data_IF_962272797115
#
_entry.id   IF_962272797115
#
_cell.length_a   1.000
_cell.length_b   1.000
_cell.length_c   1.000
_cell.angle_alpha   90.00
_cell.angle_beta   90.00
_cell.angle_gamma   90.00
#
_symmetry.space_group_name_H-M   'P 1'
#
loop_
_entity.id
_entity.type
_entity.pdbx_description
1 polymer ?
#
# COMPACT_ATOMS: atom_id res chain seq x y z
N UNK A 1 -9.08 10.84 -1.82
CA UNK A 1 -10.28 10.44 -0.92
C UNK A 1 -11.51 10.79 -1.50
N UNK A 2 -12.42 10.52 -0.83
CA UNK A 2 -13.64 10.33 -2.08
C UNK A 2 -14.24 11.94 -2.48
N UNK A 3 -13.24 11.86 -3.32
CA UNK A 3 -13.47 13.16 -3.95
C UNK A 3 -14.69 13.53 -5.39
N UNK A 4 -15.33 12.50 -5.43
CA UNK A 4 -16.33 12.38 -6.33
C UNK A 4 -17.48 12.84 -6.14
N UNK A 5 -17.70 13.74 -7.08
CA UNK A 5 -18.82 14.85 -7.11
C UNK A 5 -20.17 14.43 -6.92
N UNK A 6 -20.37 12.96 -6.87
CA UNK A 6 -21.21 11.87 -7.28
C UNK A 6 -21.53 10.95 -6.25
N UNK A 7 -19.99 11.12 -5.40
CA UNK A 7 -20.84 9.91 -4.38
C UNK A 7 -20.69 10.55 -2.67
N UNK A 8 -19.82 11.80 -2.23
CA UNK A 8 -19.83 12.48 -0.87
C UNK A 8 -18.99 13.49 -1.51
N UNK A 9 -19.45 15.13 -0.91
CA UNK A 9 -18.83 16.32 -1.10
C UNK A 9 -17.60 15.95 -0.30
N UNK A 10 -16.19 16.37 -1.00
CA UNK A 10 -14.65 16.45 -0.16
C UNK A 10 -15.28 17.85 0.81
N UNK A 11 -15.60 17.45 1.81
CA UNK A 11 -15.67 18.43 3.26
C UNK A 11 -14.73 19.60 3.04
N UNK A 12 -13.68 18.88 3.36
CA UNK A 12 -12.41 20.22 4.08
C UNK A 12 -11.96 20.69 2.62
N UNK A 13 -12.28 20.31 1.26
CA UNK A 13 -11.44 21.20 0.14
C UNK A 13 -12.74 22.25 -0.75
N UNK A 14 -14.49 21.75 0.40
CA UNK A 14 -15.60 22.66 -0.12
C UNK A 14 -15.16 24.09 0.49
N UNK A 15 -14.83 24.66 1.86
CA UNK A 15 -15.07 25.18 2.54
C UNK A 15 -14.21 26.91 2.41
N UNK A 16 -12.65 26.07 1.58
CA UNK A 16 -12.31 26.98 1.82
C UNK A 16 -11.86 27.18 -0.04
N UNK A 17 -11.30 28.43 -0.38
CA UNK A 17 -10.69 29.08 -1.83
C UNK A 17 -9.70 29.17 -1.90
N UNK A 18 -9.24 29.48 -2.86
CA UNK A 18 -7.88 29.94 -3.47
C UNK A 18 -6.45 29.42 -3.01
N UNK A 19 -5.59 30.13 -2.20
CA UNK A 19 -4.35 29.88 -1.82
C UNK A 19 -4.87 28.54 -0.59
N UNK A 20 -5.35 28.85 -0.18
CA UNK A 20 -5.68 27.94 1.40
C UNK A 20 -6.15 26.38 0.88
N UNK A 21 -6.96 26.40 -0.29
CA UNK A 21 -6.90 25.04 -0.97
C UNK A 21 -5.97 24.28 -1.56
N UNK A 22 -4.93 25.33 -2.21
CA UNK A 22 -3.64 24.71 -2.59
C UNK A 22 -2.90 24.12 -2.04
N UNK A 23 -2.92 24.86 -0.55
CA UNK A 23 -2.12 23.77 0.37
C UNK A 23 -2.78 22.82 0.94
N UNK A 24 -3.54 22.36 0.88
CA UNK A 24 -4.55 21.17 1.56
C UNK A 24 -3.94 20.08 0.22
N UNK A 25 -4.14 20.36 -1.07
CA UNK A 25 -3.59 19.26 -2.32
C UNK A 25 -2.11 19.24 -1.83
N UNK A 26 -1.64 20.34 -1.39
CA UNK A 26 0.20 20.31 -1.80
C UNK A 26 0.50 19.86 -0.72
N UNK A 27 -0.43 19.43 0.91
CA UNK A 27 -0.13 18.58 1.72
C UNK A 27 -0.32 17.53 1.60
N UNK A 28 -1.30 17.07 0.96
CA UNK A 28 -1.43 15.31 0.18
C UNK A 28 -0.61 14.82 -0.54
N UNK A 29 -0.06 15.72 -1.38
CA UNK A 29 1.38 14.89 -2.43
C UNK A 29 2.17 15.28 -1.59
N UNK A 30 2.67 16.29 -0.19
CA UNK A 30 3.54 15.92 0.08
C UNK A 30 3.61 14.67 0.82
N UNK A 31 2.48 14.56 1.40
CA UNK A 31 1.85 13.17 2.00
C UNK A 31 2.69 11.82 1.38
N UNK A 32 2.28 12.00 0.49
CA UNK A 32 2.96 11.00 -0.64
C UNK A 32 4.28 10.73 -1.04
N UNK A 33 4.69 11.94 -1.25
CA UNK A 33 6.52 12.12 -1.15
C UNK A 33 6.78 11.43 -0.04
N UNK A 34 6.40 11.77 1.25
CA UNK A 34 6.85 11.37 2.53
C UNK A 34 7.21 9.95 2.82
N UNK A 35 5.49 9.18 2.61
CA UNK A 35 5.90 7.91 2.47
C UNK A 35 6.47 6.97 1.65
N UNK A 36 6.46 7.62 0.26
CA UNK A 36 7.39 7.27 -0.96
C UNK A 36 8.62 7.29 -0.71
N UNK A 37 9.70 8.07 0.41
CA UNK A 37 10.65 8.27 1.08
C UNK A 37 11.31 7.41 2.15
N UNK A 38 9.92 7.41 3.14
CA UNK A 38 9.91 6.37 3.93
C UNK A 38 10.19 4.53 3.86
N UNK A 39 9.21 4.46 2.51
CA UNK A 39 9.29 3.39 2.01
C UNK A 39 10.84 2.90 1.11
N UNK A 40 11.34 4.23 0.56
CA UNK A 40 12.78 3.46 0.06
C UNK A 40 13.82 3.48 1.53
N UNK A 41 13.56 4.02 1.92
CA UNK A 41 14.63 4.36 3.04
C UNK A 41 14.39 2.50 4.04
N UNK A 42 13.29 2.31 4.42
CA UNK A 42 13.39 0.95 4.91
C UNK A 42 13.52 -0.02 4.58
N UNK A 43 12.43 -0.26 3.32
CA UNK A 43 12.24 -1.42 2.08
C UNK A 43 13.31 -1.41 0.84
N UNK A 44 13.72 -0.34 0.56
CA UNK A 44 14.67 -0.50 -0.91
C UNK A 44 16.07 -0.39 -0.35
N UNK A 45 16.62 -0.35 1.07
CA UNK A 45 18.19 -0.22 0.62
C UNK A 45 18.35 1.03 1.15
N UNK A 46 17.37 2.57 0.88
CA UNK A 46 17.89 4.08 0.83
C UNK A 46 19.01 4.29 0.10
N UNK A 47 19.84 4.78 0.23
CA UNK A 47 21.23 5.41 -0.38
C UNK A 47 22.23 4.28 -1.06
N UNK A 48 21.80 3.30 -0.72
CA UNK A 48 23.16 1.83 -0.98
C UNK A 48 22.67 1.49 -2.58
N UNK A 49 23.82 1.56 -3.34
CA UNK A 49 23.61 1.09 -4.74
C UNK A 49 23.33 -0.33 -4.81
N UNK A 50 22.38 -0.63 -5.37
CA UNK A 50 21.68 -2.08 -5.92
C UNK A 50 22.78 -2.95 -5.96
N UNK A 51 24.08 -2.71 -6.97
CA UNK A 51 25.28 -3.39 -7.31
C UNK A 51 26.59 -2.94 -6.63
N UNK A 52 27.58 -3.83 -6.19
CA UNK A 52 28.65 -3.12 -5.98
C UNK A 52 29.47 -2.09 -7.24
N UNK A 53 29.02 -2.29 -8.28
CA UNK A 53 29.97 -2.26 -9.05
C UNK A 53 29.50 -0.30 -9.41
N UNK A 54 28.70 -0.13 -8.74
CA UNK A 54 27.45 1.07 -9.17
C UNK A 54 28.30 2.08 -8.52
N UNK A 55 29.08 1.82 -7.14
CA UNK A 55 29.72 2.51 -6.10
C UNK A 55 30.52 4.06 -6.87
N UNK A 56 30.25 4.44 -8.19
CA UNK A 56 30.68 5.17 -8.81
C UNK A 56 30.24 6.39 -8.86
N UNK A 57 28.33 6.49 -8.80
CA UNK A 57 27.75 7.41 -8.67
C UNK A 57 27.34 7.64 -6.95
N UNK A 58 27.56 9.07 -7.02
CA UNK A 58 26.92 9.27 -5.95
C UNK A 58 25.61 9.07 -5.09
N UNK A 59 25.97 8.52 -3.56
CA UNK A 59 24.61 7.77 -3.23
C UNK A 59 23.13 8.68 -2.83
N UNK A 60 23.17 9.86 -3.01
CA UNK A 60 21.86 10.95 -3.53
C UNK A 60 21.15 10.56 -4.61
N UNK A 61 21.90 10.32 -5.57
CA UNK A 61 21.29 9.63 -7.14
C UNK A 61 20.20 8.79 -6.70
N UNK A 62 21.30 7.92 -6.17
CA UNK A 62 20.02 6.28 -6.06
C UNK A 62 19.17 6.50 -5.15
N UNK A 63 19.32 7.47 -4.04
CA UNK A 63 18.39 7.30 -3.81
C UNK A 63 16.80 8.06 -4.05
N UNK A 64 17.14 9.63 -5.08
CA UNK A 64 16.12 10.14 -6.04
C UNK A 64 15.80 9.29 -6.84
N UNK A 65 16.41 8.44 -7.38
CA UNK A 65 16.16 7.77 -8.72
C UNK A 65 15.06 6.52 -8.19
N UNK A 66 15.34 5.85 -6.75
CA UNK A 66 14.27 4.99 -6.35
C UNK A 66 12.89 5.99 -6.26
N UNK A 67 13.06 7.06 -5.75
CA UNK A 67 11.85 7.22 -5.04
C UNK A 67 11.39 8.06 -6.00
N UNK A 68 11.85 8.57 -7.42
CA UNK A 68 11.04 9.24 -8.66
C UNK A 68 10.18 7.94 -8.94
N UNK A 69 11.11 6.50 -8.86
CA UNK A 69 10.01 5.56 -9.44
C UNK A 69 9.23 4.93 -8.95
N UNK A 70 9.36 5.13 -7.40
CA UNK A 70 7.98 4.84 -6.84
C UNK A 70 6.68 5.97 -6.97
N UNK A 71 7.28 7.18 -6.70
CA UNK A 71 6.10 8.21 -7.28
C UNK A 71 5.38 8.12 -8.92
N UNK A 72 6.44 7.95 -9.29
CA UNK A 72 5.96 7.17 -11.05
C UNK A 72 5.20 6.16 -11.16
N UNK A 73 5.12 5.66 -10.50
CA UNK A 73 4.52 4.31 -9.89
C UNK A 73 3.05 4.64 -9.28
N UNK A 74 3.36 5.44 -8.19
CA UNK A 74 1.72 5.89 -7.67
C UNK A 74 1.25 6.83 -8.74
N UNK A 75 1.63 7.29 -9.49
CA UNK A 75 1.03 7.92 -10.48
C UNK A 75 0.48 7.30 -11.51
N UNK A 76 1.40 6.63 -11.85
CA UNK A 76 0.91 5.02 -13.43
C UNK A 76 -0.36 4.55 -12.24
N UNK A 77 -0.53 3.96 -10.98
CA UNK A 77 -1.74 3.50 -10.28
C UNK A 77 -2.96 4.19 -10.17
N UNK A 78 -2.22 5.46 -10.13
CA UNK A 78 -3.73 6.40 -9.78
C UNK A 78 -4.40 6.60 -11.10
N UNK A 79 -3.70 6.36 -12.81
CA UNK A 79 -4.24 6.41 -14.05
C UNK A 79 -4.47 5.10 -14.43
N UNK A 80 -4.46 4.00 -13.84
CA UNK A 80 -4.86 3.09 -14.42
C UNK A 80 -5.82 2.00 -13.58
N UNK A 81 -5.89 2.21 -12.37
CA UNK A 81 -7.13 1.46 -11.30
C UNK A 81 -8.35 1.85 -11.20
N UNK A 82 -9.57 1.07 -11.67
CA UNK A 82 -10.77 1.86 -11.61
C UNK A 82 -11.13 2.44 -10.04
N UNK A 83 -11.84 3.22 -9.80
CA UNK A 83 -11.87 3.97 -8.62
C UNK A 83 -12.74 2.60 -7.65
N UNK A 84 -12.25 2.54 -6.45
CA UNK A 84 -13.03 1.21 -5.60
C UNK A 84 -13.60 2.45 -4.53
N UNK A 85 -15.07 1.38 -4.10
CA UNK A 85 -15.71 1.92 -3.37
C UNK A 85 -15.14 1.85 -1.64
N UNK A 86 -15.12 3.04 -0.87
CA UNK A 86 -14.29 2.72 0.52
C UNK A 86 -14.66 1.20 1.23
N UNK A 87 -16.10 0.70 1.58
CA UNK A 87 -16.32 -0.20 1.83
C UNK A 87 -15.62 -1.60 1.46
N UNK A 88 -15.18 -1.49 0.24
CA UNK A 88 -14.65 -2.75 0.05
C UNK A 88 -13.15 -2.25 0.51
N UNK A 89 -12.39 -1.09 0.42
CA UNK A 89 -10.83 -0.47 0.42
C UNK A 89 -10.88 -0.75 1.97
N UNK A 90 -12.11 -0.76 3.26
CA UNK A 90 -12.29 -0.65 4.52
C UNK A 90 -11.88 -2.43 4.38
N UNK A 91 -13.12 -3.13 4.38
CA UNK A 91 -13.05 -4.70 4.55
C UNK A 91 -11.73 -5.44 3.79
N UNK A 92 -10.77 -4.81 2.86
CA UNK A 92 -9.93 -5.29 2.74
C UNK A 92 -8.54 -5.22 3.65
N UNK A 93 -8.36 -3.77 3.81
CA UNK A 93 -7.42 -3.47 5.06
C UNK A 93 -7.62 -4.02 5.88
N UNK A 94 -8.84 -3.88 6.88
CA UNK A 94 -9.04 -4.72 8.28
C UNK A 94 -8.97 -6.22 8.30
N UNK A 95 -9.67 -7.02 7.25
CA UNK A 95 -10.00 -8.04 7.21
C UNK A 95 -9.14 -8.83 6.42
N UNK A 96 -8.11 -8.74 5.31
CA UNK A 96 -6.86 -8.95 4.58
C UNK A 96 -5.57 -8.40 4.95
N UNK A 97 -5.64 -7.04 5.29
CA UNK A 97 -4.22 -6.46 5.26
C UNK A 97 -3.49 -6.81 6.48
N UNK A 98 -4.56 -6.44 7.71
CA UNK A 98 -4.53 -6.37 9.10
C UNK A 98 -3.61 -7.70 9.88
N UNK A 99 -4.42 -8.61 9.17
CA UNK A 99 -3.96 -10.21 9.36
C UNK A 99 -2.33 -10.86 8.94
N UNK A 100 -2.47 -9.96 7.46
CA UNK A 100 -1.61 -10.23 6.95
C UNK A 100 0.14 -9.86 7.57
N UNK A 101 -0.30 -8.41 7.92
CA UNK A 101 0.60 -7.37 8.48
C UNK A 101 1.58 -8.30 10.17
N UNK A 102 0.35 -8.58 10.50
CA UNK A 102 0.79 -9.84 11.82
C UNK A 102 1.73 -10.62 11.59
N UNK A 103 0.84 -11.68 9.60
CA UNK A 103 1.94 -12.83 9.94
C UNK A 103 3.26 -12.46 9.31
N UNK A 104 3.71 -11.33 8.79
CA UNK A 104 5.10 -10.55 8.88
C UNK A 104 5.95 -10.84 9.45
N UNK A 105 5.53 -10.19 10.61
CA UNK A 105 6.20 -10.32 12.06
C UNK A 105 6.70 -11.38 12.42
N UNK A 106 5.53 -12.37 12.73
CA UNK A 106 5.85 -14.10 12.98
C UNK A 106 6.69 -14.44 12.09
N UNK A 107 6.35 -14.08 10.21
CA UNK A 107 7.35 -14.62 9.09
C UNK A 107 8.89 -14.76 10.29
N UNK A 108 9.41 -13.07 9.70
CA UNK A 108 10.28 -12.62 10.17
C UNK A 108 11.01 -13.10 11.84
N UNK A 109 10.26 -13.33 12.44
CA UNK A 109 10.81 -14.12 13.57
C UNK A 109 11.10 -15.55 13.54
N UNK A 110 10.64 -16.19 12.48
CA UNK A 110 10.41 -17.76 12.56
C UNK A 110 11.88 -17.60 11.42
N UNK A 111 12.04 -16.54 10.89
CA UNK A 111 13.12 -16.17 9.76
C UNK A 111 14.43 -16.67 10.69
N UNK A 112 14.62 -15.56 11.60
CA UNK A 112 15.71 -15.27 12.59
C UNK A 112 16.04 -16.21 13.20
N UNK A 113 15.17 -17.45 13.82
CA UNK A 113 15.60 -18.68 14.69
C UNK A 113 15.64 -19.75 13.98
N UNK A 114 15.21 -19.70 12.87
CA UNK A 114 15.28 -21.27 12.28
C UNK A 114 16.68 -21.38 11.00
N UNK A 115 16.99 -20.34 10.75
CA UNK A 115 18.58 -20.74 9.91
C UNK A 115 18.63 -19.69 8.69
N UNK A 116 20.19 -19.09 8.55
CA UNK A 116 20.35 -17.96 7.84
C UNK A 116 20.58 -18.84 6.27
N UNK A 117 19.69 -19.14 6.12
CA UNK A 117 20.02 -19.75 4.37
C UNK A 117 18.35 -19.61 3.72
N UNK A 118 19.20 -20.72 2.59
CA UNK A 118 17.57 -20.50 1.64
C UNK A 118 16.15 -21.75 2.16
N UNK A 119 16.60 -22.03 3.23
CA UNK A 119 15.68 -23.28 4.01
C UNK A 119 14.65 -22.44 4.82
N UNK A 120 15.82 -21.34 6.00
CA UNK A 120 14.90 -20.47 6.18
C UNK A 120 13.75 -19.28 5.72
N UNK A 121 14.46 -19.08 4.23
CA UNK A 121 13.44 -18.27 3.57
C UNK A 121 12.52 -19.21 2.69
N UNK A 122 12.44 -20.17 2.64
CA UNK A 122 11.09 -20.86 2.25
C UNK A 122 10.47 -21.31 3.91
N UNK A 123 11.01 -21.40 4.68
CA UNK A 123 10.06 -21.32 5.66
C UNK A 123 9.24 -20.34 5.69
N UNK A 124 9.98 -18.71 5.49
CA UNK A 124 9.33 -17.72 5.92
C UNK A 124 8.21 -17.76 5.02
N UNK A 125 8.27 -18.10 4.07
CA UNK A 125 7.44 -17.82 2.69
C UNK A 125 6.46 -18.68 2.72
N UNK A 126 6.83 -20.38 3.10
CA UNK A 126 5.72 -21.57 3.73
C UNK A 126 4.38 -20.49 4.59
N UNK A 127 5.05 -19.98 5.86
CA UNK A 127 4.40 -19.46 6.56
C UNK A 127 3.37 -18.39 6.17
N UNK A 128 3.93 -17.35 5.43
CA UNK A 128 3.09 -16.74 4.93
C UNK A 128 2.03 -17.33 3.80
N UNK A 129 2.72 -18.51 2.75
CA UNK A 129 1.55 -18.84 2.06
C UNK A 129 0.35 -19.61 2.37
N UNK A 130 0.56 -20.35 3.83
CA UNK A 130 -0.09 -20.70 4.38
C UNK A 130 -1.36 -20.16 4.90
N UNK A 131 -0.78 -19.30 5.55
CA UNK A 131 -2.01 -17.84 6.29
C UNK A 131 -2.60 -17.16 4.97
N UNK A 132 -2.17 -17.16 4.05
CA UNK A 132 -3.04 -16.09 3.52
C UNK A 132 -3.53 -17.08 2.73
N UNK A 133 -3.56 -18.03 2.38
CA UNK A 133 -4.62 -19.28 1.78
C UNK A 133 -5.65 -19.63 2.57
N UNK A 134 -4.92 -19.49 4.00
CA UNK A 134 -6.21 -20.04 4.71
C UNK A 134 -7.27 -18.71 4.95
N UNK A 135 -6.82 -17.62 4.89
CA UNK A 135 -7.53 -16.22 5.05
C UNK A 135 -8.39 -15.99 3.45
N UNK A 136 -7.73 -16.50 2.23
CA UNK A 136 -8.26 -15.56 1.07
C UNK A 136 -9.70 -17.29 1.08
N UNK A 137 -9.44 -18.59 1.43
CA UNK A 137 -10.29 -19.30 2.00
C UNK A 137 -11.26 -18.99 2.96
N UNK A 138 -11.11 -18.64 3.90
CA UNK A 138 -12.02 -17.37 5.19
C UNK A 138 -13.07 -16.70 4.01
N UNK A 139 -12.39 -15.73 3.70
CA UNK A 139 -12.76 -14.49 3.17
C UNK A 139 -13.92 -14.98 1.85
N UNK A 140 -13.36 -16.22 1.22
CA UNK A 140 -14.34 -16.46 -0.01
C UNK A 140 -15.43 -17.70 0.53
N UNK A 141 -15.50 -18.40 1.52
CA UNK A 141 -16.26 -18.95 1.69
C UNK A 141 -17.67 -18.41 2.54
N UNK A 142 -17.35 -17.60 3.07
CA UNK A 142 -18.70 -16.17 3.61
C UNK A 142 -19.11 -15.42 2.38
N UNK A 143 -18.93 -15.75 1.16
CA UNK A 143 -19.44 -14.79 0.48
C UNK A 143 -20.90 -15.33 -0.06
N UNK A 144 -22.19 -14.96 0.60
CA UNK A 144 -23.72 -15.13 -0.27
C UNK A 144 -23.54 -14.17 -1.39
N UNK A 145 -23.45 -14.81 -2.86
CA UNK A 145 -23.26 -13.52 -3.93
C UNK A 145 -25.26 -13.49 -4.05
N UNK A 146 -25.24 -12.84 -3.03
CA UNK A 146 -26.88 -12.59 -3.88
C UNK A 146 -27.18 -10.60 -4.44
N UNK A 147 -27.95 -11.01 -5.63
CA UNK A 147 -28.06 -9.83 -5.98
C UNK A 147 -28.53 -8.40 -4.87
N UNK A 148 -27.59 -7.69 -5.22
CA UNK A 148 -28.06 -6.57 -4.22
C UNK A 148 -29.17 -5.94 -4.78
N UNK A 149 -30.83 -5.75 -4.35
CA UNK A 149 -32.20 -5.24 -4.83
C UNK A 149 -31.87 -3.59 -3.68
N UNK A 150 -31.67 -2.81 -4.89
CA UNK A 150 -31.67 -1.41 -4.24
C UNK A 150 -32.88 -0.81 -4.43
N UNK A 151 -33.76 -1.09 -3.26
CA UNK A 151 -35.47 -0.52 -3.59
C UNK A 151 -34.83 0.85 -2.59
N UNK A 152 -35.32 2.01 -4.37
CA UNK A 152 -34.94 3.36 -3.28
C UNK A 152 -36.64 3.87 -2.64
N UNK A 153 -36.41 4.37 -1.70
CA UNK A 153 -37.54 5.19 -1.35
C UNK A 153 -38.44 5.88 -1.94
N UNK A 154 -39.88 5.53 -2.42
CA UNK A 154 -40.36 6.57 -3.28
C UNK A 154 -41.02 7.88 -2.34
#
# INVERSE_FOLDING_TARGET
>A
MPEGESEIVAGHMTEYSGFKYAIFFLAEYFGMFAVSGLAVTLFLGGWHPPLPFLEIIPSYVWFFAKLSVLLFTFIWLRGTLPRMRIDHVMKFAWQFMMPMAFTCIIAAAAWHYQSHGLAGWLGSLGILLVVYLALSRFLRANKNLSPRTYRFAE
#
